data_IF_683943114213
#
_entry.id   IF_683943114213
#
_cell.length_a   1.000
_cell.length_b   1.000
_cell.length_c   1.000
_cell.angle_alpha   90.00
_cell.angle_beta   90.00
_cell.angle_gamma   90.00
#
_symmetry.space_group_name_H-M   'P 1'
#
loop_
_entity.id
_entity.type
_entity.pdbx_description
1 polymer ?
#
# COMPACT_ATOMS: atom_id res chain seq x y z
N UNK A 1 36.78 36.26 -29.72
CA UNK A 1 37.11 34.99 -29.69
C UNK A 1 36.00 33.76 -28.86
N UNK A 2 35.54 32.43 -29.82
CA UNK A 2 34.30 31.87 -29.27
C UNK A 2 34.02 30.75 -27.90
N UNK A 3 32.92 31.26 -27.21
CA UNK A 3 33.02 30.57 -26.05
C UNK A 3 32.78 29.34 -25.58
N UNK A 4 33.54 29.11 -24.02
CA UNK A 4 33.66 28.11 -23.49
C UNK A 4 32.44 27.71 -22.85
N UNK A 5 32.13 26.57 -23.61
CA UNK A 5 30.51 25.91 -23.17
C UNK A 5 30.46 25.10 -22.03
N UNK A 6 29.86 25.51 -20.93
CA UNK A 6 29.13 25.03 -19.43
C UNK A 6 28.42 23.31 -20.14
N UNK A 7 29.89 22.18 -20.17
CA UNK A 7 29.17 21.32 -20.44
C UNK A 7 29.02 20.77 -18.99
N UNK A 8 27.62 20.01 -18.95
CA UNK A 8 27.15 19.51 -17.50
C UNK A 8 27.56 18.14 -17.63
N UNK A 9 28.26 17.92 -16.49
CA UNK A 9 29.08 16.54 -16.18
C UNK A 9 27.33 15.44 -16.42
N UNK A 10 27.18 14.83 -17.19
CA UNK A 10 26.41 13.77 -17.41
C UNK A 10 27.45 12.69 -16.29
N UNK A 11 26.20 11.98 -15.45
CA UNK A 11 26.60 10.67 -14.74
C UNK A 11 26.68 9.56 -16.29
N UNK A 12 28.02 9.05 -16.08
CA UNK A 12 28.68 8.15 -16.76
C UNK A 12 27.19 7.20 -16.82
N UNK A 13 26.94 6.45 -17.74
CA UNK A 13 25.68 5.61 -17.99
C UNK A 13 25.26 4.28 -17.18
N UNK A 14 27.15 4.19 -16.40
CA UNK A 14 27.11 2.97 -15.20
C UNK A 14 26.83 3.37 -13.86
N UNK A 15 26.73 4.49 -14.10
CA UNK A 15 26.91 5.34 -12.56
C UNK A 15 25.04 5.52 -12.62
N UNK A 16 24.44 5.60 -13.18
CA UNK A 16 23.13 6.10 -13.03
C UNK A 16 22.90 5.01 -12.95
N UNK A 17 23.28 3.83 -13.65
CA UNK A 17 22.79 2.19 -13.89
C UNK A 17 22.96 1.55 -12.31
N UNK A 18 23.75 1.95 -11.90
CA UNK A 18 24.32 0.73 -10.59
C UNK A 18 23.97 1.78 -9.26
N UNK A 19 23.59 2.97 -9.04
CA UNK A 19 22.92 3.90 -8.27
C UNK A 19 21.52 3.39 -8.88
N UNK A 20 20.74 3.22 -9.23
CA UNK A 20 19.49 2.34 -9.71
C UNK A 20 19.23 0.77 -9.01
N UNK A 21 20.09 0.10 -9.41
CA UNK A 21 20.16 -1.39 -8.93
C UNK A 21 20.60 -1.27 -8.00
N UNK A 22 21.41 -0.36 -7.11
CA UNK A 22 21.61 -0.55 -5.75
C UNK A 22 20.33 0.13 -4.82
N UNK A 23 19.37 1.21 -5.31
CA UNK A 23 18.30 1.38 -4.40
C UNK A 23 17.07 0.55 -4.61
N UNK A 24 17.43 -0.69 -5.89
CA UNK A 24 15.99 -1.56 -6.16
C UNK A 24 16.56 -2.65 -5.25
N UNK A 25 17.83 -2.99 -4.88
CA UNK A 25 18.24 -4.03 -4.03
C UNK A 25 17.98 -3.46 -2.20
N UNK A 26 18.16 -2.56 -1.94
CA UNK A 26 18.37 -1.89 -1.13
C UNK A 26 16.80 -1.85 -0.38
N UNK A 27 15.65 -1.60 -1.83
CA UNK A 27 14.13 -1.40 -1.71
C UNK A 27 13.72 -2.97 -1.38
N UNK A 28 14.29 -3.63 -2.50
CA UNK A 28 14.01 -5.19 -1.74
C UNK A 28 14.06 -5.54 -0.84
N UNK A 29 15.02 -5.49 -0.04
CA UNK A 29 15.50 -5.55 1.21
C UNK A 29 14.51 -5.28 2.32
N UNK A 30 14.37 -3.70 2.19
CA UNK A 30 13.05 -3.40 3.07
C UNK A 30 11.82 -3.79 2.76
N UNK A 31 11.42 -4.30 1.87
CA UNK A 31 9.91 -5.19 1.83
C UNK A 31 9.92 -6.24 2.05
N UNK A 32 11.13 -6.94 2.01
CA UNK A 32 11.65 -8.37 2.75
C UNK A 32 11.48 -8.66 4.04
N UNK A 33 12.05 -7.34 4.47
CA UNK A 33 12.33 -7.52 5.98
C UNK A 33 10.72 -6.99 6.92
N UNK A 34 9.56 -6.45 6.13
CA UNK A 34 8.42 -6.40 6.83
C UNK A 34 7.69 -7.49 7.04
N UNK A 35 6.90 -7.45 7.81
CA UNK A 35 5.98 -8.27 8.10
C UNK A 35 4.78 -8.85 7.28
N UNK A 36 4.50 -9.57 6.80
CA UNK A 36 3.70 -9.83 5.85
C UNK A 36 2.49 -10.91 6.52
N UNK A 37 0.95 -10.70 6.05
CA UNK A 37 -0.39 -11.43 6.76
C UNK A 37 -1.36 -11.42 5.21
N UNK A 38 -1.39 -12.29 5.22
CA UNK A 38 -2.62 -12.73 4.37
C UNK A 38 -3.72 -13.67 4.59
N UNK A 39 -4.62 -12.43 4.34
CA UNK A 39 -6.29 -12.56 5.05
C UNK A 39 -6.81 -13.69 4.28
N UNK A 40 -7.59 -14.62 4.46
CA UNK A 40 -8.76 -15.58 3.79
C UNK A 40 -9.82 -15.06 4.42
N UNK A 41 -10.83 -15.30 3.20
CA UNK A 41 -12.27 -14.68 3.78
C UNK A 41 -13.37 -16.00 3.62
N UNK A 42 -13.37 -16.97 4.38
CA UNK A 42 -14.20 -17.92 4.19
C UNK A 42 -15.92 -17.97 2.97
N UNK A 43 -16.00 -16.58 3.22
CA UNK A 43 -17.67 -16.23 2.34
C UNK A 43 -17.35 -15.38 1.41
N UNK A 44 -16.39 -15.07 0.72
CA UNK A 44 -15.51 -14.16 0.00
C UNK A 44 -16.29 -12.91 -0.20
N UNK A 45 -16.08 -12.06 0.65
CA UNK A 45 -16.88 -10.63 0.95
C UNK A 45 -15.58 -9.35 0.68
N UNK A 46 -14.61 -9.85 0.33
CA UNK A 46 -13.49 -8.85 -0.03
C UNK A 46 -13.74 -7.89 -1.22
N UNK A 47 -14.12 -6.91 -1.27
CA UNK A 47 -14.34 -5.99 -2.34
C UNK A 47 -12.46 -5.96 -2.82
N UNK A 48 -12.43 -5.79 -4.36
CA UNK A 48 -11.44 -5.82 -4.82
C UNK A 48 -11.12 -4.06 -5.83
N UNK A 49 -9.96 -3.77 -5.92
CA UNK A 49 -9.90 -2.57 -6.76
C UNK A 49 -9.01 -2.55 -7.48
N UNK A 50 -8.69 -1.81 -9.00
CA UNK A 50 -7.98 -1.86 -9.90
C UNK A 50 -6.45 -1.09 -9.62
N UNK A 51 -6.71 0.17 -8.30
CA UNK A 51 -6.17 0.64 -7.20
C UNK A 51 -5.69 0.48 -6.24
N UNK A 52 -5.48 -0.98 -5.86
CA UNK A 52 -5.60 -1.92 -4.60
C UNK A 52 -4.65 -1.26 -2.98
N UNK A 53 -3.96 -0.74 -4.12
CA UNK A 53 -2.60 -0.36 -2.82
C UNK A 53 -3.32 0.92 -1.91
N UNK A 54 -3.48 0.83 -0.40
CA UNK A 54 -4.03 2.29 0.27
C UNK A 54 -2.40 1.78 1.52
N UNK A 55 -2.21 3.62 1.34
CA UNK A 55 -1.47 3.32 2.85
C UNK A 55 -2.70 4.11 3.71
N UNK A 56 -2.81 2.48 4.56
CA UNK A 56 -3.82 3.31 5.48
C UNK A 56 -3.16 3.15 6.89
N UNK A 57 -2.95 4.92 7.01
CA UNK A 57 -2.46 4.97 8.48
C UNK A 57 -3.60 4.93 9.55
N UNK A 58 -3.91 3.63 9.98
CA UNK A 58 -5.00 3.27 10.93
C UNK A 58 -4.74 3.70 11.86
N UNK A 59 -5.49 4.82 12.44
CA UNK A 59 -5.41 5.62 13.98
C UNK A 59 -6.25 4.97 14.64
N UNK A 60 -5.71 3.46 14.71
CA UNK A 60 -6.71 2.72 15.74
C UNK A 60 -6.05 1.59 16.59
N UNK A 61 -5.81 1.51 18.05
CA UNK A 61 -5.73 0.93 18.80
C UNK A 61 -4.89 -0.45 19.19
N UNK A 62 -3.55 -0.13 18.35
CA UNK A 62 -3.01 -1.16 18.55
C UNK A 62 -1.57 -0.51 17.81
N UNK A 63 -0.90 0.51 18.81
CA UNK A 63 0.52 1.45 18.33
C UNK A 63 1.08 2.04 17.20
N UNK A 64 0.31 2.87 16.64
CA UNK A 64 0.62 3.05 15.75
C UNK A 64 1.22 2.98 14.15
N UNK A 65 1.33 1.70 14.01
CA UNK A 65 2.40 1.44 12.90
C UNK A 65 1.75 1.45 11.60
N UNK A 66 2.19 1.66 10.45
CA UNK A 66 1.86 2.15 9.26
C UNK A 66 1.82 0.85 8.20
N UNK A 67 0.82 0.55 7.92
CA UNK A 67 0.70 -0.56 7.13
C UNK A 67 -0.21 -0.41 5.52
N UNK A 68 0.15 -1.63 4.44
CA UNK A 68 -0.31 -1.54 3.55
C UNK A 68 -1.57 -2.16 2.92
N UNK A 69 -2.82 -2.19 2.50
CA UNK A 69 -3.50 -3.20 2.22
C UNK A 69 -3.60 -2.89 0.82
N UNK A 70 -3.61 -4.69 -0.06
CA UNK A 70 -4.12 -4.87 -1.29
C UNK A 70 -4.91 -6.20 -1.25
N UNK A 71 -6.22 -5.96 -1.51
CA UNK A 71 -6.78 -6.85 -2.17
C UNK A 71 -6.43 -7.94 -2.93
N UNK A 72 -6.48 -9.05 -3.07
CA UNK A 72 -5.74 -9.42 -4.41
C UNK A 72 -7.15 -10.63 -4.81
N UNK A 73 -8.19 -11.05 -4.10
CA UNK A 73 -9.55 -11.49 -4.93
C UNK A 73 -10.57 -11.15 -3.60
N UNK A 74 -11.79 -11.85 -4.05
CA UNK A 74 -13.16 -11.69 -2.66
C UNK A 74 -12.92 -12.76 -1.96
N UNK A 75 -11.80 -13.75 -2.09
CA UNK A 75 -11.18 -14.62 -1.03
C UNK A 75 -10.00 -14.06 0.03
N UNK A 76 -9.58 -13.20 -0.68
CA UNK A 76 -7.73 -12.84 -0.19
C UNK A 76 -7.41 -11.51 0.03
N UNK A 77 -6.85 -10.94 0.99
CA UNK A 77 -6.23 -10.11 1.15
C UNK A 77 -4.85 -9.92 1.78
N UNK A 78 -3.87 -9.27 0.72
CA UNK A 78 -2.94 -9.15 1.74
C UNK A 78 -2.65 -7.52 2.42
N UNK A 79 -2.19 -7.78 3.42
CA UNK A 79 -1.63 -6.55 4.61
C UNK A 79 0.10 -6.64 4.23
N UNK A 80 0.53 -5.84 4.54
CA UNK A 80 2.31 -5.58 4.82
C UNK A 80 2.76 -4.51 5.42
N UNK A 81 3.61 -4.67 6.21
CA UNK A 81 4.48 -3.44 7.56
C UNK A 81 3.51 -3.60 8.46
N UNK A 82 3.98 -2.47 9.60
CA UNK A 82 3.71 -2.74 11.04
C UNK A 82 4.52 -3.27 11.48
N UNK A 83 5.77 -3.53 11.38
CA UNK A 83 6.99 -4.07 11.67
C UNK A 83 7.66 -4.74 10.64
N UNK A 84 8.90 -5.27 11.74
CA UNK A 84 10.10 -5.99 10.84
C UNK A 84 10.16 -7.57 11.51
N UNK A 85 9.99 -8.15 10.36
CA UNK A 85 10.11 -9.37 10.53
C UNK A 85 9.70 -10.19 9.08
N UNK A 86 10.32 -11.22 8.70
CA UNK A 86 10.36 -11.46 7.27
C UNK A 86 9.25 -12.48 7.68
N UNK A 87 8.67 -13.06 7.82
CA UNK A 87 7.53 -14.06 8.02
C UNK A 87 6.24 -13.92 7.44
N UNK A 88 5.93 -14.69 6.69
CA UNK A 88 4.72 -14.73 5.92
C UNK A 88 3.46 -15.39 6.71
N UNK A 89 2.43 -14.67 7.47
CA UNK A 89 1.37 -15.64 7.68
C UNK A 89 0.29 -15.88 7.15
N UNK A 90 -0.73 -17.01 7.74
CA UNK A 90 -1.86 -16.90 6.79
C UNK A 90 -2.92 -17.13 7.54
N UNK A 91 -3.42 -16.40 7.54
CA UNK A 91 -4.48 -16.08 8.53
C UNK A 91 -6.49 -16.39 7.91
N UNK A 92 -7.22 -16.52 9.00
CA UNK A 92 -8.96 -16.73 8.49
C UNK A 92 -9.03 -15.30 8.91
N UNK A 93 -9.79 -14.68 7.78
CA UNK A 93 -10.41 -13.22 9.18
C UNK A 93 -11.66 -13.22 9.09
N UNK A 94 -11.36 -12.58 10.15
CA UNK A 94 -13.33 -12.39 10.55
C UNK A 94 -13.59 -11.34 10.25
N UNK A 95 -15.11 -11.76 10.19
CA UNK A 95 -16.05 -10.45 9.56
C UNK A 95 -15.69 -8.65 10.04
N UNK A 96 -15.14 -8.81 11.13
CA UNK A 96 -14.31 -7.17 11.13
C UNK A 96 -13.80 -6.69 10.59
N UNK A 97 -12.41 -7.74 10.15
CA UNK A 97 -11.03 -7.71 9.56
C UNK A 97 -11.27 -7.05 8.04
N UNK A 98 -12.61 -8.31 7.76
CA UNK A 98 -12.90 -7.93 6.18
C UNK A 98 -13.75 -6.36 6.08
N UNK A 99 -14.34 -5.96 6.99
CA UNK A 99 -15.40 -5.17 7.00
C UNK A 99 -13.99 -3.87 7.37
N UNK A 100 -12.80 -3.79 8.32
CA UNK A 100 -11.55 -2.75 8.04
C UNK A 100 -11.06 -2.94 6.86
N UNK A 101 -10.69 -3.79 6.43
CA UNK A 101 -9.80 -4.32 4.81
C UNK A 101 -10.74 -3.51 3.71
N UNK A 102 -12.10 -3.39 3.97
CA UNK A 102 -13.05 -3.24 2.76
C UNK A 102 -13.08 -1.91 2.88
N UNK A 103 -13.50 -1.04 3.80
CA UNK A 103 -13.79 0.28 3.64
C UNK A 103 -11.49 1.06 3.35
N UNK A 104 -10.76 0.27 4.16
CA UNK A 104 -9.53 0.59 3.60
C UNK A 104 -9.28 1.29 2.25
N UNK A 105 -9.80 0.06 0.96
CA UNK A 105 -9.60 -0.34 0.08
C UNK A 105 -10.83 0.99 -0.87
N UNK A 106 -11.60 0.99 -0.27
CA UNK A 106 -12.96 2.08 -1.09
C UNK A 106 -12.27 3.41 -0.47
N UNK A 107 -11.77 3.52 0.60
CA UNK A 107 -11.22 4.81 0.74
C UNK A 107 -9.90 5.10 0.14
N UNK A 108 -9.04 4.64 -0.34
CA UNK A 108 -7.94 4.56 -1.42
C UNK A 108 -8.72 4.75 -2.34
N UNK A 109 -9.51 3.86 -3.12
CA UNK A 109 -10.04 4.07 -4.41
C UNK A 109 -11.00 5.51 -5.06
N UNK A 110 -11.20 6.14 -3.68
CA UNK A 110 -12.28 7.20 -3.29
C UNK A 110 -11.38 8.56 -3.24
N UNK A 111 -10.37 8.29 -2.77
CA UNK A 111 -9.70 9.24 -2.33
C UNK A 111 -8.78 9.88 -3.73
N UNK A 112 -8.54 8.76 -4.40
CA UNK A 112 -7.86 8.76 -5.69
C UNK A 112 -8.70 9.24 -6.71
N UNK A 113 -9.91 8.88 -7.21
CA UNK A 113 -11.12 9.81 -7.62
C UNK A 113 -10.72 10.94 -7.44
N UNK A 114 -11.87 11.09 -6.62
CA UNK A 114 -12.54 12.51 -5.52
C UNK A 114 -11.66 13.09 -5.24
N UNK A 115 -11.11 13.30 -4.49
CA UNK A 115 -10.38 14.06 -3.82
C UNK A 115 -10.77 14.14 -2.21
N UNK A 116 -11.50 13.52 -2.01
CA UNK A 116 -12.84 13.88 -0.74
C UNK A 116 -12.66 13.70 0.27
N UNK A 117 -13.20 14.02 1.39
CA UNK A 117 -12.11 14.62 2.68
C UNK A 117 -13.34 13.36 3.94
N UNK A 118 -12.82 12.72 5.01
CA UNK A 118 -13.32 11.42 5.47
C UNK A 118 -14.94 11.94 5.60
N UNK A 119 -15.27 13.02 6.08
CA UNK A 119 -16.77 13.53 6.32
C UNK A 119 -17.59 13.03 5.23
N UNK A 120 -17.11 13.10 4.17
CA UNK A 120 -18.05 12.81 2.74
C UNK A 120 -18.50 11.19 2.49
N UNK A 121 -17.42 10.69 3.42
CA UNK A 121 -17.41 9.35 3.03
C UNK A 121 -18.49 8.60 4.36
N UNK A 122 -18.79 9.25 5.36
CA UNK A 122 -19.75 8.91 6.40
C UNK A 122 -21.01 9.29 5.99
N UNK A 123 -21.14 10.60 5.07
CA UNK A 123 -22.44 10.71 5.00
C UNK A 123 -23.05 9.87 3.21
N UNK A 124 -22.14 9.48 2.52
CA UNK A 124 -22.79 8.49 1.38
C UNK A 124 -23.36 7.21 2.25
N UNK A 125 -22.35 6.19 3.36
CA UNK A 125 -22.77 5.63 4.20
C UNK A 125 -24.30 5.40 4.55
N UNK A 126 -24.48 6.69 5.19
CA UNK A 126 -26.21 7.32 5.74
C UNK A 126 -26.92 7.15 4.35
N UNK A 127 -26.17 7.81 3.40
CA UNK A 127 -27.63 7.59 2.04
C UNK A 127 -27.94 6.54 1.44
N UNK A 128 -26.76 5.38 1.15
CA UNK A 128 -27.31 4.27 0.70
C UNK A 128 -28.47 3.01 1.79
N UNK A 129 -28.07 3.60 3.15
CA UNK A 129 -29.05 3.00 3.94
C UNK A 129 -30.57 2.81 3.66
#
# INVERSE_FOLDING_TARGET
MKNIGRGRLSPGKDALLSLMVMMAANFSNELLDLKWRLFHSATGKFITSDKPVSNVKIEYSRGGLEYFLTPLSAHWMLQFGGGKNSEITFETAEDAEIEEGNIAVASCAYNKILGASKEQLEKIHIQLQ
#
